data_IF_125797278564
#
_entry.id   IF_125797278564
#
_cell.length_a   1.000
_cell.length_b   1.000
_cell.length_c   1.000
_cell.angle_alpha   90.00
_cell.angle_beta   90.00
_cell.angle_gamma   90.00
#
_symmetry.space_group_name_H-M   'P 1'
#
loop_
_entity.id
_entity.type
_entity.pdbx_description
1 polymer ?
#
# COMPACT_ATOMS: atom_id res chain seq x y z
N UNK A 1 28.09 -7.64 -9.60
CA UNK A 1 27.70 -6.85 -8.46
C UNK A 1 26.43 -7.41 -7.79
N UNK A 2 26.55 -8.25 -6.68
CA UNK A 2 25.81 -8.99 -6.31
C UNK A 2 25.10 -8.33 -5.43
N UNK A 3 23.47 -8.73 -5.40
CA UNK A 3 21.97 -7.91 -4.81
C UNK A 3 22.23 -7.97 -3.83
N UNK A 4 22.16 -6.96 -3.02
CA UNK A 4 21.89 -7.24 -1.22
C UNK A 4 20.51 -7.13 -0.93
N UNK A 5 19.41 -7.93 -1.62
CA UNK A 5 18.47 -8.21 -1.42
C UNK A 5 18.32 -9.70 -1.68
N UNK A 6 19.13 -9.81 -1.80
CA UNK A 6 19.06 -12.07 -1.91
C UNK A 6 19.64 -12.66 -0.76
N UNK A 7 19.88 -11.77 0.49
CA UNK A 7 20.51 -12.23 1.66
C UNK A 7 19.40 -13.50 2.33
N UNK A 8 18.96 -14.72 1.79
CA UNK A 8 17.98 -15.57 2.79
C UNK A 8 18.59 -15.63 3.85
N UNK A 9 17.58 -15.09 5.13
CA UNK A 9 18.02 -15.14 6.44
C UNK A 9 18.34 -16.34 7.08
N UNK A 10 19.08 -16.68 7.54
CA UNK A 10 19.65 -17.73 8.37
C UNK A 10 18.86 -18.31 8.93
N UNK A 11 18.18 -19.78 9.29
CA UNK A 11 17.69 -20.63 10.02
C UNK A 11 17.47 -20.19 11.31
N UNK A 12 18.67 -19.83 11.46
CA UNK A 12 18.99 -19.67 13.08
C UNK A 12 18.42 -17.77 13.42
N UNK A 13 18.69 -16.86 12.71
CA UNK A 13 18.22 -15.50 12.74
C UNK A 13 16.58 -15.47 13.11
N UNK A 14 15.86 -16.48 12.22
CA UNK A 14 14.69 -17.06 12.35
C UNK A 14 14.19 -17.40 13.55
N UNK A 15 15.04 -18.44 13.97
CA UNK A 15 14.52 -19.06 15.67
C UNK A 15 14.64 -18.31 16.55
N UNK A 16 15.67 -17.14 16.65
CA UNK A 16 16.14 -16.41 17.67
C UNK A 16 14.97 -15.35 17.54
N UNK A 17 13.94 -14.64 16.40
CA UNK A 17 13.11 -13.92 15.92
C UNK A 17 12.10 -14.44 16.63
N UNK A 18 11.37 -15.95 16.75
CA UNK A 18 10.51 -16.51 17.09
C UNK A 18 10.63 -16.87 18.32
N UNK A 19 11.82 -16.91 18.76
CA UNK A 19 12.01 -17.20 20.64
C UNK A 19 11.63 -15.87 21.60
N UNK A 20 11.82 -14.87 21.20
CA UNK A 20 11.75 -13.69 21.37
C UNK A 20 10.71 -12.96 21.60
N UNK A 21 9.76 -13.31 20.38
CA UNK A 21 8.55 -12.62 20.84
C UNK A 21 7.79 -13.91 21.23
N UNK A 22 7.63 -15.07 21.14
CA UNK A 22 7.26 -15.79 21.91
C UNK A 22 7.56 -15.69 23.22
N UNK A 23 8.09 -15.37 23.98
CA UNK A 23 8.54 -15.03 24.93
C UNK A 23 8.10 -13.76 25.38
N UNK A 24 7.83 -12.96 25.17
CA UNK A 24 6.82 -11.48 25.43
C UNK A 24 5.32 -12.00 25.33
N UNK A 25 4.77 -12.31 25.28
CA UNK A 25 3.60 -12.36 25.28
C UNK A 25 2.83 -11.92 26.42
N UNK A 26 1.59 -11.48 26.77
CA UNK A 26 1.22 -11.29 27.54
C UNK A 26 0.68 -12.50 28.50
N UNK A 27 0.29 -13.45 27.76
CA UNK A 27 -0.05 -15.09 28.74
C UNK A 27 1.02 -15.49 29.01
N UNK A 28 2.22 -15.77 28.63
CA UNK A 28 3.18 -16.73 29.21
C UNK A 28 4.16 -15.57 30.21
N UNK A 29 3.77 -14.22 30.34
CA UNK A 29 4.41 -14.03 31.70
C UNK A 29 3.32 -13.48 32.34
N UNK A 30 2.16 -14.27 32.09
CA UNK A 30 0.52 -13.75 33.56
C UNK A 30 0.77 -15.40 34.12
N UNK A 31 1.27 -16.25 33.28
CA UNK A 31 1.90 -17.80 33.83
C UNK A 31 2.95 -17.32 34.76
N UNK A 32 3.74 -17.20 33.82
CA UNK A 32 4.71 -17.47 35.19
C UNK A 32 4.91 -16.53 36.56
N UNK A 33 4.58 -15.29 36.43
CA UNK A 33 3.83 -14.04 37.63
C UNK A 33 3.06 -15.10 38.55
N UNK A 34 2.10 -16.07 37.97
CA UNK A 34 0.90 -16.30 38.58
C UNK A 34 1.55 -17.47 39.20
N UNK A 35 2.01 -18.66 38.54
CA UNK A 35 2.69 -20.05 39.28
C UNK A 35 3.77 -19.21 40.11
N UNK A 36 4.49 -18.15 40.01
CA UNK A 36 5.33 -17.75 41.12
C UNK A 36 5.21 -17.45 42.41
N UNK A 37 3.77 -16.33 42.11
CA UNK A 37 2.99 -15.91 43.14
C UNK A 37 2.45 -16.77 43.88
N UNK A 38 1.58 -18.10 43.39
CA UNK A 38 1.21 -19.18 44.08
C UNK A 38 2.26 -19.83 44.65
N UNK A 39 3.32 -20.04 44.41
CA UNK A 39 4.35 -20.64 45.04
C UNK A 39 4.84 -20.20 46.23
N UNK A 40 5.28 -19.00 46.39
CA UNK A 40 5.64 -18.32 47.16
C UNK A 40 4.47 -18.37 48.37
N UNK A 41 3.35 -18.30 48.01
CA UNK A 41 1.93 -17.84 48.92
C UNK A 41 1.67 -19.36 49.88
N UNK A 42 2.37 -20.46 49.35
CA UNK A 42 2.19 -21.84 49.49
C UNK A 42 3.13 -22.18 50.54
N UNK A 43 4.36 -21.67 50.83
CA UNK A 43 5.54 -21.48 51.67
C UNK A 43 6.75 -22.87 51.33
N UNK A 44 6.54 -22.89 49.74
CA UNK A 44 6.91 -23.55 48.99
C UNK A 44 8.46 -23.19 48.72
N UNK A 45 9.97 -24.14 48.73
CA UNK A 45 11.15 -23.77 49.05
C UNK A 45 11.29 -23.23 47.26
N UNK A 46 11.56 -22.03 47.31
CA UNK A 46 11.55 -20.74 46.18
C UNK A 46 12.62 -21.69 44.88
N UNK A 47 13.64 -22.51 45.25
CA UNK A 47 14.20 -23.22 44.20
C UNK A 47 13.24 -23.87 43.60
N UNK A 48 12.29 -24.94 43.70
CA UNK A 48 11.49 -25.76 43.57
C UNK A 48 10.48 -25.39 42.99
N UNK A 49 9.90 -23.79 43.47
CA UNK A 49 8.56 -23.23 42.57
C UNK A 49 9.15 -22.45 41.33
N UNK A 50 10.08 -21.91 41.22
CA UNK A 50 11.18 -21.37 40.33
C UNK A 50 11.44 -22.42 39.33
N UNK A 51 11.50 -23.55 39.37
CA UNK A 51 12.00 -24.64 38.52
C UNK A 51 10.70 -25.39 37.61
N UNK A 52 10.01 -25.16 38.99
CA UNK A 52 8.04 -25.53 38.12
C UNK A 52 7.58 -24.62 37.11
N UNK A 53 8.22 -23.00 37.51
CA UNK A 53 7.91 -22.01 36.97
C UNK A 53 8.58 -21.85 35.64
N UNK A 54 9.75 -22.37 35.59
CA UNK A 54 10.61 -22.24 34.33
C UNK A 54 9.95 -23.72 33.33
N UNK A 55 9.84 -24.52 33.90
CA UNK A 55 8.81 -25.83 32.55
C UNK A 55 8.03 -25.55 32.55
N UNK A 56 7.08 -24.60 33.18
CA UNK A 56 5.86 -24.47 32.91
C UNK A 56 5.89 -23.50 31.62
N UNK A 57 6.46 -22.24 31.96
CA UNK A 57 6.94 -21.49 31.15
C UNK A 57 7.45 -21.94 29.47
N UNK A 58 8.36 -22.86 29.72
CA UNK A 58 8.99 -23.34 28.34
C UNK A 58 7.64 -24.25 27.76
N UNK A 59 6.72 -24.87 28.45
CA UNK A 59 6.12 -25.75 27.88
C UNK A 59 5.05 -25.00 26.81
N UNK A 60 4.68 -23.76 27.51
CA UNK A 60 4.10 -22.85 27.45
C UNK A 60 4.11 -21.88 25.87
N UNK A 61 5.48 -21.72 26.00
CA UNK A 61 6.28 -20.94 24.56
C UNK A 61 6.40 -22.05 23.38
N UNK A 62 6.95 -23.53 23.85
CA UNK A 62 6.74 -24.89 22.90
C UNK A 62 5.28 -24.99 21.86
N UNK A 63 4.34 -24.65 23.13
CA UNK A 63 2.87 -24.79 22.89
C UNK A 63 2.48 -23.66 21.48
N UNK A 64 3.16 -22.29 22.15
CA UNK A 64 2.65 -21.65 21.32
C UNK A 64 3.73 -21.40 19.87
N UNK A 65 4.66 -21.94 19.54
CA UNK A 65 5.80 -22.66 18.39
C UNK A 65 5.34 -23.38 17.54
N UNK A 66 4.86 -24.62 18.41
CA UNK A 66 3.51 -25.43 17.97
C UNK A 66 2.57 -24.94 16.47
N UNK A 67 1.94 -23.62 17.26
CA UNK A 67 0.68 -23.32 17.23
C UNK A 67 0.66 -22.80 15.18
N UNK A 68 0.66 -23.09 14.53
CA UNK A 68 0.96 -22.90 12.74
C UNK A 68 0.07 -21.41 12.64
N UNK A 69 -0.63 -20.95 13.49
CA UNK A 69 -1.41 -19.93 13.21
C UNK A 69 -0.54 -18.59 13.60
N UNK A 70 -0.03 -18.70 14.74
CA UNK A 70 1.06 -17.84 15.15
C UNK A 70 2.11 -17.45 14.19
N UNK A 71 2.61 -18.63 13.80
CA UNK A 71 3.96 -18.76 12.85
C UNK A 71 4.09 -18.40 11.65
N UNK A 72 2.56 -18.41 11.05
CA UNK A 72 1.99 -18.02 9.86
C UNK A 72 1.53 -16.33 9.79
N UNK A 73 1.01 -15.73 10.90
CA UNK A 73 1.16 -14.31 11.35
C UNK A 73 2.28 -13.82 11.49
N UNK A 74 3.29 -14.15 11.95
CA UNK A 74 4.79 -13.45 12.47
C UNK A 74 5.57 -14.36 10.84
N UNK A 75 5.34 -14.64 10.65
CA UNK A 75 5.79 -15.14 8.98
C UNK A 75 5.25 -13.90 7.72
N UNK A 76 4.38 -13.92 7.91
CA UNK A 76 3.36 -12.87 7.13
C UNK A 76 3.99 -11.25 7.13
N UNK A 77 4.13 -10.91 8.73
CA UNK A 77 4.09 -10.11 9.25
C UNK A 77 5.95 -9.52 8.98
N UNK A 78 6.93 -10.39 8.84
CA UNK A 78 8.22 -9.83 9.00
C UNK A 78 8.12 -9.95 7.14
N UNK A 79 7.30 -10.70 6.68
CA UNK A 79 7.53 -10.86 4.93
C UNK A 79 6.84 -9.24 4.42
N UNK A 80 5.88 -8.80 4.84
CA UNK A 80 5.28 -7.60 4.68
C UNK A 80 6.61 -6.61 4.91
N UNK A 81 6.68 -6.54 6.08
CA UNK A 81 8.25 -5.29 6.87
C UNK A 81 9.41 -5.36 5.87
N UNK A 82 9.55 -6.92 5.59
CA UNK A 82 11.32 -6.85 4.11
C UNK A 82 10.44 -6.96 2.71
N UNK A 83 9.29 -6.46 2.27
CA UNK A 83 8.96 -5.77 1.13
C UNK A 83 8.73 -4.71 1.28
N UNK A 84 8.11 -4.11 2.81
CA UNK A 84 7.93 -2.57 2.69
C UNK A 84 9.50 -2.19 2.86
N UNK A 85 10.66 -2.69 3.43
CA UNK A 85 11.92 -2.14 3.53
C UNK A 85 12.84 -2.07 2.20
N UNK A 86 12.27 -3.20 1.42
CA UNK A 86 12.59 -3.46 -0.13
C UNK A 86 12.17 -2.13 -1.06
N UNK A 87 10.49 -1.89 -0.90
CA UNK A 87 10.29 -1.22 -1.49
C UNK A 87 10.76 0.45 -1.05
N UNK A 88 10.90 0.70 0.04
CA UNK A 88 11.44 1.90 0.86
C UNK A 88 12.50 2.08 0.34
N UNK A 89 13.15 0.94 -0.33
CA UNK A 89 14.95 1.19 -0.82
C UNK A 89 14.94 1.43 -2.13
N UNK A 90 13.04 1.21 -3.08
CA UNK A 90 13.19 1.55 -4.39
C UNK A 90 13.79 3.20 -4.46
N UNK A 91 14.43 3.54 -5.45
CA UNK A 91 14.94 4.80 -5.72
C UNK A 91 13.06 5.62 -6.08
N UNK A 92 12.78 6.64 -4.97
CA UNK A 92 11.66 7.29 -5.12
C UNK A 92 11.11 7.88 -6.61
N UNK A 93 10.27 8.01 -6.89
CA UNK A 93 10.55 8.53 -8.46
C UNK A 93 10.53 10.24 -8.67
N UNK A 94 11.36 10.77 -9.63
CA UNK A 94 11.95 12.01 -10.15
C UNK A 94 10.88 12.65 -10.31
N UNK A 95 10.24 13.33 -9.90
CA UNK A 95 9.52 14.04 -10.42
C UNK A 95 9.73 15.22 -11.83
N UNK A 96 10.70 15.26 -11.82
CA UNK A 96 11.49 16.17 -13.28
C UNK A 96 11.67 15.06 -14.83
N UNK A 97 11.05 13.57 -14.33
CA UNK A 97 10.60 12.94 -15.40
C UNK A 97 9.57 12.27 -15.73
N UNK A 98 8.68 13.56 -15.19
CA UNK A 98 7.22 13.37 -15.37
C UNK A 98 6.85 14.70 -15.99
N UNK A 99 5.43 14.49 -17.13
CA UNK A 99 5.45 15.59 -17.70
C UNK A 99 4.78 16.71 -16.78
N UNK A 100 5.00 17.85 -16.76
CA UNK A 100 4.46 18.54 -15.44
C UNK A 100 3.22 19.00 -15.04
N UNK A 101 2.09 18.33 -15.92
CA UNK A 101 0.91 18.35 -15.18
C UNK A 101 0.84 16.85 -14.57
N UNK A 102 1.62 15.89 -14.71
CA UNK A 102 1.38 14.28 -13.69
C UNK A 102 2.36 14.86 -12.62
N UNK A 103 3.31 15.34 -12.83
CA UNK A 103 4.52 16.18 -11.52
C UNK A 103 3.77 16.92 -10.50
N UNK A 104 2.95 18.03 -10.76
CA UNK A 104 2.22 18.91 -10.19
C UNK A 104 1.50 18.16 -8.51
N UNK A 105 0.03 17.46 -9.17
CA UNK A 105 0.08 16.53 -7.80
C UNK A 105 0.96 15.48 -7.32
N UNK A 106 2.06 15.20 -7.44
CA UNK A 106 3.20 14.09 -6.83
C UNK A 106 3.91 15.52 -5.88
N UNK A 107 4.00 16.19 -6.48
CA UNK A 107 5.18 17.41 -5.81
C UNK A 107 4.35 18.03 -4.62
N UNK A 108 2.94 18.49 -4.71
CA UNK A 108 1.85 18.67 -3.99
C UNK A 108 1.48 17.67 -2.92
N UNK A 109 1.67 16.02 -2.75
CA UNK A 109 1.54 15.54 -2.23
C UNK A 109 2.68 14.97 -1.26
N UNK A 110 3.99 14.96 -1.96
CA UNK A 110 5.48 15.29 -0.73
C UNK A 110 5.39 16.33 -0.08
N UNK A 111 5.05 17.61 -0.38
CA UNK A 111 5.25 18.61 0.48
C UNK A 111 3.57 18.57 1.55
N UNK A 112 2.70 17.76 1.68
CA UNK A 112 1.51 17.94 2.47
C UNK A 112 2.48 16.71 3.43
N UNK A 113 2.98 15.25 2.71
CA UNK A 113 3.32 14.28 4.10
C UNK A 113 4.77 15.24 4.50
N UNK A 114 5.49 15.81 4.12
CA UNK A 114 6.89 16.76 5.16
C UNK A 114 5.60 17.52 5.65
N UNK A 115 5.02 17.86 6.05
CA UNK A 115 4.38 18.92 6.88
C UNK A 115 3.39 17.79 7.85
N UNK A 116 2.72 16.55 7.63
CA UNK A 116 2.62 15.28 8.38
C UNK A 116 3.53 14.96 8.97
N UNK A 117 4.31 15.24 8.76
CA UNK A 117 5.84 14.24 9.26
C UNK A 117 6.43 15.15 10.04
N UNK A 118 6.59 16.78 9.87
CA UNK A 118 6.53 17.49 11.13
C UNK A 118 5.81 17.71 12.28
N UNK A 119 4.26 17.46 11.92
CA UNK A 119 3.67 17.39 12.90
C UNK A 119 3.92 16.06 14.00
N UNK A 120 3.92 15.36 12.92
CA UNK A 120 4.26 13.96 14.01
C UNK A 120 5.48 13.66 15.02
N UNK A 121 6.61 14.90 14.05
CA UNK A 121 8.01 14.77 14.76
C UNK A 121 7.76 15.80 16.25
N UNK A 122 6.31 16.81 16.11
CA UNK A 122 6.48 17.89 17.63
C UNK A 122 5.54 16.98 18.10
N UNK A 123 4.86 16.15 18.34
CA UNK A 123 3.80 15.46 19.04
C UNK A 123 4.29 14.80 20.35
N UNK A 124 3.75 14.73 21.20
CA UNK A 124 4.07 13.80 22.36
C UNK A 124 3.90 12.74 22.16
N UNK A 125 3.14 11.75 20.93
CA UNK A 125 2.32 10.83 20.82
C UNK A 125 3.12 10.46 20.14
N UNK A 126 3.71 8.74 19.61
CA UNK A 126 4.15 8.42 18.58
C UNK A 126 3.34 7.53 17.89
N UNK A 127 2.70 8.94 16.61
CA UNK A 127 1.89 8.29 15.34
C UNK A 127 2.68 7.10 14.23
N UNK A 128 2.80 6.00 14.87
CA UNK A 128 4.01 5.29 13.76
C UNK A 128 3.12 4.87 13.05
N UNK A 129 1.44 4.71 12.86
CA UNK A 129 0.72 4.05 11.99
C UNK A 129 0.12 5.00 11.32
N UNK A 130 0.06 6.40 11.74
CA UNK A 130 -0.19 7.38 10.57
C UNK A 130 0.89 7.80 9.64
N UNK A 131 2.49 7.58 10.53
CA UNK A 131 3.92 7.65 9.54
C UNK A 131 3.61 6.63 8.24
N UNK A 132 2.81 5.45 8.82
CA UNK A 132 3.50 4.17 8.19
C UNK A 132 2.41 4.29 7.11
N UNK A 133 1.05 4.32 7.34
CA UNK A 133 0.29 4.75 6.27
C UNK A 133 0.25 5.88 5.39
N UNK A 134 0.91 7.06 5.61
CA UNK A 134 1.33 8.54 4.81
C UNK A 134 2.75 7.82 3.49
N UNK A 135 3.40 7.15 4.05
CA UNK A 135 4.20 6.53 3.43
C UNK A 135 3.53 5.96 2.34
N UNK A 136 3.03 4.48 2.91
CA UNK A 136 1.91 3.50 1.90
C UNK A 136 1.24 4.84 1.03
N UNK A 137 0.44 5.23 1.55
CA UNK A 137 -0.31 6.45 0.24
C UNK A 137 0.77 7.05 -0.45
N UNK A 138 2.01 7.36 -0.49
CA UNK A 138 2.57 8.13 -1.65
C UNK A 138 3.52 7.15 -1.93
N UNK A 139 3.55 5.98 -1.87
CA UNK A 139 4.30 5.31 -2.52
C UNK A 139 2.99 4.36 -4.12
N UNK A 140 2.00 4.34 -3.52
CA UNK A 140 0.90 3.76 -4.53
C UNK A 140 0.24 5.27 -4.94
N UNK A 141 0.53 6.56 -4.86
CA UNK A 141 0.64 7.65 -5.60
C UNK A 141 1.76 8.50 -6.41
N UNK A 142 2.79 7.31 -6.45
CA UNK A 142 4.15 7.44 -7.19
C UNK A 142 3.64 6.10 -8.68
N UNK A 143 3.33 5.15 -8.05
CA UNK A 143 3.07 4.43 -8.69
C UNK A 143 1.78 4.57 -9.66
N UNK A 144 0.72 5.45 -9.14
CA UNK A 144 -0.55 5.57 -10.22
C UNK A 144 0.02 6.90 -11.06
N UNK A 145 0.57 8.12 -10.84
CA UNK A 145 1.58 8.59 -11.27
C UNK A 145 2.75 7.94 -13.13
N UNK A 146 3.22 6.70 -12.37
CA UNK A 146 4.10 6.56 -13.52
C UNK A 146 2.70 5.95 -14.58
N UNK A 147 2.23 5.28 -14.06
CA UNK A 147 0.79 5.06 -14.99
C UNK A 147 0.09 6.11 -16.13
N UNK A 148 -0.03 7.18 -15.50
CA UNK A 148 -0.33 8.55 -15.37
C UNK A 148 0.26 8.89 -16.61
N UNK A 149 1.71 8.63 -16.26
CA UNK A 149 2.50 9.41 -17.74
C UNK A 149 2.49 8.61 -18.29
N UNK A 150 2.44 7.17 -18.71
CA UNK A 150 2.34 6.65 -19.61
C UNK A 150 1.26 6.68 -20.59
N UNK A 151 -0.10 7.54 -19.99
CA UNK A 151 -1.40 7.76 -20.79
C UNK A 151 -1.63 9.13 -21.41
N UNK A 152 -0.70 10.08 -20.87
CA UNK A 152 0.14 11.32 -21.15
C UNK A 152 0.78 11.15 -22.46
N UNK A 153 2.22 9.92 -22.57
CA UNK A 153 2.76 9.88 -23.36
C UNK A 153 2.16 9.55 -24.95
N UNK A 154 1.05 8.50 -24.38
CA UNK A 154 0.54 8.20 -25.75
C UNK A 154 -0.73 8.98 -26.14
N UNK A 155 -0.89 10.08 -25.35
CA UNK A 155 -2.31 10.83 -25.91
C UNK A 155 -1.33 12.03 -26.87
N UNK A 156 -0.14 12.43 -26.34
CA UNK A 156 0.96 13.39 -26.44
C UNK A 156 0.86 12.46 -28.17
N UNK A 157 1.54 11.35 -28.44
CA UNK A 157 1.79 10.95 -29.72
C UNK A 157 0.82 10.83 -30.31
N UNK A 158 -0.84 10.58 -30.17
CA UNK A 158 -1.63 10.68 -30.92
C UNK A 158 -3.26 10.79 -30.05
N UNK A 159 -3.05 12.46 -30.38
CA UNK A 159 -4.42 13.07 -29.88
C UNK A 159 -5.57 12.49 -30.30
N UNK A 160 -6.54 12.08 -29.69
CA UNK A 160 -7.93 11.49 -30.39
C UNK A 160 -8.61 12.54 -31.59
N UNK A 161 -8.36 13.45 -31.13
CA UNK A 161 -9.11 15.02 -32.32
C UNK A 161 -8.06 14.33 -33.32
N UNK A 162 -6.97 13.81 -33.66
CA UNK A 162 -6.09 13.74 -34.68
C UNK A 162 -7.13 12.56 -35.59
N UNK A 163 -7.51 11.38 -35.09
CA UNK A 163 -7.54 10.21 -35.20
C UNK A 163 -9.17 10.43 -35.82
N UNK A 164 -9.88 11.56 -34.44
CA UNK A 164 -11.58 11.61 -35.00
C UNK A 164 -11.46 12.79 -36.41
N UNK A 165 -10.55 13.85 -36.88
CA UNK A 165 -10.12 14.57 -38.01
C UNK A 165 -9.92 13.41 -39.13
N UNK A 166 -9.05 12.62 -39.30
CA UNK A 166 -9.21 11.45 -39.94
C UNK A 166 -9.94 10.56 -40.11
N UNK A 167 -10.94 10.14 -39.20
CA UNK A 167 -12.34 9.46 -39.55
C UNK A 167 -12.70 10.16 -40.32
N UNK A 168 -13.62 11.28 -39.98
CA UNK A 168 -14.32 12.12 -40.79
C UNK A 168 -14.09 12.29 -42.44
N UNK A 169 -12.67 12.01 -42.93
CA UNK A 169 -12.51 12.26 -44.00
C UNK A 169 -12.59 10.66 -44.56
N UNK A 170 -12.58 9.81 -44.27
CA UNK A 170 -12.31 8.51 -44.94
C UNK A 170 -14.03 7.53 -44.61
N UNK A 171 -14.89 7.95 -43.67
CA UNK A 171 -15.52 7.18 -43.83
C UNK A 171 -16.96 7.14 -44.34
N UNK A 172 -17.36 8.40 -45.00
CA UNK A 172 -17.89 8.21 -46.86
C UNK A 172 -18.07 7.65 -48.06
N UNK A 173 -16.62 6.85 -47.46
CA UNK A 173 -15.79 6.28 -48.68
C UNK A 173 -15.77 5.08 -48.66
N UNK A 174 -16.64 3.92 -49.50
CA UNK A 174 -16.80 2.60 -49.36
C UNK A 174 -15.34 1.35 -49.87
N UNK A 175 -14.48 2.29 -50.13
CA UNK A 175 -13.47 1.66 -50.35
C UNK A 175 -12.56 1.82 -49.46
N UNK A 176 -12.59 2.72 -48.63
CA UNK A 176 -11.81 2.14 -47.13
C UNK A 176 -13.03 1.81 -45.66
N UNK A 177 -13.70 1.91 -45.95
CA UNK A 177 -14.22 0.88 -44.64
C UNK A 177 -13.58 0.03 -43.70
N UNK A 178 -12.71 -0.40 -44.23
CA UNK A 178 -11.46 -1.24 -43.27
C UNK A 178 -10.73 -0.21 -42.62
N UNK A 179 -10.44 0.79 -43.38
CA UNK A 179 -9.46 2.33 -42.49
C UNK A 179 -10.45 2.90 -41.33
N UNK A 180 -11.71 3.26 -41.82
CA UNK A 180 -12.85 3.83 -41.46
C UNK A 180 -12.91 2.93 -39.25
N UNK A 181 -13.34 1.19 -40.04
CA UNK A 181 -13.31 0.73 -38.85
C UNK A 181 -12.50 0.59 -37.67
N UNK A 182 -10.82 0.67 -38.27
CA UNK A 182 -9.67 0.83 -37.38
C UNK A 182 -9.69 2.14 -36.75
N UNK A 183 -9.67 3.34 -37.96
CA UNK A 183 -9.90 4.04 -36.82
C UNK A 183 -10.90 4.60 -35.82
N UNK A 184 -11.83 4.07 -36.26
CA UNK A 184 -12.92 4.18 -35.03
C UNK A 184 -12.15 3.11 -33.49
N UNK A 185 -11.28 2.19 -33.99
CA UNK A 185 -11.45 1.46 -32.54
C UNK A 185 -10.30 2.27 -32.15
N UNK A 186 -9.63 2.86 -32.60
CA UNK A 186 -7.77 3.99 -32.18
C UNK A 186 -8.92 4.98 -31.80
N UNK A 187 -9.93 5.65 -32.29
CA UNK A 187 -10.61 6.81 -31.24
C UNK A 187 -11.31 6.28 -30.05
N UNK A 188 -11.90 5.19 -29.72
CA UNK A 188 -12.24 4.75 -28.97
C UNK A 188 -11.10 3.94 -27.80
N UNK A 189 -9.94 4.06 -28.16
CA UNK A 189 -8.97 3.47 -27.33
C UNK A 189 -8.25 4.96 -26.72
N UNK A 190 -7.94 6.30 -27.49
CA UNK A 190 -7.82 7.48 -27.17
C UNK A 190 -8.59 7.94 -26.37
N UNK A 191 -10.33 8.02 -26.37
CA UNK A 191 -10.89 8.61 -25.92
C UNK A 191 -11.24 7.90 -24.06
N UNK A 192 -10.73 6.59 -24.28
CA UNK A 192 -10.32 5.70 -22.89
C UNK A 192 -9.37 6.38 -22.45
N UNK A 193 -8.22 6.27 -22.84
CA UNK A 193 -7.29 7.07 -22.51
C UNK A 193 -7.00 8.11 -21.37
N UNK A 194 -7.87 9.36 -22.27
CA UNK A 194 -8.40 10.58 -22.48
C UNK A 194 -9.41 10.69 -20.88
N UNK A 195 -10.61 9.56 -20.98
CA UNK A 195 -11.25 9.77 -19.85
C UNK A 195 -10.01 8.88 -18.53
N UNK A 196 -9.71 8.15 -18.50
CA UNK A 196 -8.54 7.78 -17.10
C UNK A 196 -7.65 9.02 -16.74
N UNK A 197 -6.87 9.21 -17.41
CA UNK A 197 -6.35 10.08 -17.16
C UNK A 197 -6.85 11.84 -16.32
N UNK A 198 -8.16 11.64 -17.32
CA UNK A 198 -9.18 13.06 -16.22
C UNK A 198 -9.47 12.70 -14.83
N UNK A 199 -10.04 11.17 -15.01
CA UNK A 199 -10.19 10.71 -13.26
C UNK A 199 -9.13 10.98 -12.29
N UNK A 200 -7.67 10.07 -13.05
CA UNK A 200 -6.66 9.99 -12.07
C UNK A 200 -6.70 11.97 -11.59
N UNK A 201 -6.52 12.89 -12.34
CA UNK A 201 -6.03 14.06 -12.10
C UNK A 201 -7.23 14.72 -11.11
N UNK A 202 -8.63 14.55 -11.42
CA UNK A 202 -9.74 14.78 -10.09
C UNK A 202 -9.70 13.90 -9.06
N UNK A 203 -8.92 12.60 -9.16
CA UNK A 203 -8.68 11.63 -7.74
C UNK A 203 -8.15 11.72 -6.86
N UNK A 204 -6.77 12.09 -7.47
CA UNK A 204 -5.70 12.85 -6.82
C UNK A 204 -6.04 13.96 -6.03
N UNK A 205 -6.78 15.46 -6.73
CA UNK A 205 -6.91 16.78 -6.30
C UNK A 205 -7.88 15.79 -5.14
N UNK A 206 -8.59 14.90 -4.98
CA UNK A 206 -9.78 14.82 -3.99
C UNK A 206 -8.80 14.37 -2.65
N UNK A 207 -8.29 12.97 -3.18
CA UNK A 207 -7.62 12.41 -2.30
C UNK A 207 -6.41 13.80 -1.25
N UNK A 208 -5.75 14.80 -1.70
CA UNK A 208 -4.61 15.69 -1.57
C UNK A 208 -5.43 16.65 -0.47
N UNK A 209 -6.78 16.76 -0.79
CA UNK A 209 -7.82 17.70 0.16
C UNK A 209 -7.88 16.95 1.31
N UNK A 210 -8.17 15.96 1.34
CA UNK A 210 -8.51 14.18 2.41
C UNK A 210 -7.34 14.32 3.21
N UNK A 211 -5.67 13.95 2.63
CA UNK A 211 -4.45 14.35 3.12
C UNK A 211 -4.67 15.76 4.30
N UNK A 212 -5.29 16.74 3.57
CA UNK A 212 -4.88 18.03 4.51
C UNK A 212 -5.94 18.19 5.47
N UNK A 213 -6.86 17.28 5.60
CA UNK A 213 -8.05 17.81 6.86
C UNK A 213 -7.36 16.47 7.33
N UNK A 214 -6.67 15.04 7.37
CA UNK A 214 -5.83 14.25 8.08
C UNK A 214 -4.94 15.04 9.11
N UNK A 215 -4.34 16.12 8.00
CA UNK A 215 -3.26 16.95 8.88
C UNK A 215 -4.19 17.86 9.76
N UNK A 216 -4.94 18.37 9.38
CA UNK A 216 -5.30 19.61 10.32
C UNK A 216 -6.28 18.84 11.75
N UNK A 217 -6.88 17.55 11.36
CA UNK A 217 -7.34 16.61 12.50
C UNK A 217 -5.97 15.91 13.46
N UNK A 218 -5.02 15.61 13.02
CA UNK A 218 -3.37 15.82 13.15
C UNK A 218 -3.24 16.64 14.40
N UNK A 219 -3.32 17.46 14.51
CA UNK A 219 -2.50 19.24 14.56
C UNK A 219 -3.52 19.24 15.81
N UNK A 220 -5.04 19.08 15.40
CA UNK A 220 -5.90 19.22 16.48
C UNK A 220 -5.68 18.47 17.65
N UNK A 221 -5.89 16.76 17.03
CA UNK A 221 -5.75 15.73 18.35
C UNK A 221 -4.01 15.50 19.42
N UNK A 222 -3.19 16.22 17.85
CA UNK A 222 -1.61 16.66 19.09
C UNK A 222 -1.82 17.12 20.34
N UNK A 223 -2.57 18.34 20.09
CA UNK A 223 -3.12 18.70 21.29
C UNK A 223 -3.90 18.31 22.75
N UNK A 224 -4.69 17.05 22.39
CA UNK A 224 -5.48 16.28 23.02
C UNK A 224 -4.52 15.09 23.41
N UNK A 225 -4.22 14.61 24.52
CA UNK A 225 -3.46 13.43 24.93
C UNK A 225 -4.40 11.77 24.47
N UNK A 226 -5.32 11.76 23.96
CA UNK A 226 -6.25 10.98 23.87
C UNK A 226 -5.99 9.94 22.67
N UNK A 227 -5.49 8.87 23.39
CA UNK A 227 -5.46 7.44 22.08
C UNK A 227 -6.47 7.35 21.39
N UNK A 228 -7.30 7.05 21.60
CA UNK A 228 -8.64 7.29 20.48
C UNK A 228 -8.15 7.74 19.43
N UNK A 229 -7.93 9.17 19.61
CA UNK A 229 -8.04 9.94 17.98
C UNK A 229 -7.09 9.37 17.25
N UNK A 230 -5.54 8.59 18.28
CA UNK A 230 -4.45 8.19 16.82
C UNK A 230 -5.40 7.24 16.32
N UNK A 231 -5.56 6.37 17.00
CA UNK A 231 -6.26 5.03 16.11
C UNK A 231 -7.61 5.33 14.87
N UNK A 232 -8.52 6.30 15.37
CA UNK A 232 -9.12 6.73 14.21
C UNK A 232 -8.25 7.35 13.27
N UNK A 233 -7.24 8.29 13.41
CA UNK A 233 -6.32 9.07 12.13
C UNK A 233 -6.10 8.13 11.54
N UNK A 234 -5.23 6.79 12.11
CA UNK A 234 -4.64 5.83 11.44
C UNK A 234 -5.59 4.70 10.49
N UNK A 235 -7.04 4.57 11.13
CA UNK A 235 -8.12 4.25 10.14
C UNK A 235 -8.32 5.17 8.92
N UNK A 236 -8.45 6.36 8.85
CA UNK A 236 -8.58 7.53 7.99
C UNK A 236 -7.91 7.04 6.81
N UNK A 237 -6.32 7.14 7.36
CA UNK A 237 -5.15 7.23 6.40
C UNK A 237 -5.03 6.39 5.45
N UNK A 238 -5.49 4.92 6.53
CA UNK A 238 -5.76 3.34 5.86
C UNK A 238 -6.58 3.58 4.78
N UNK A 239 -7.42 3.99 5.14
CA UNK A 239 -8.85 4.16 3.89
C UNK A 239 -8.41 4.76 2.44
N UNK A 240 -7.94 5.93 3.09
CA UNK A 240 -7.45 6.79 1.50
C UNK A 240 -6.46 6.01 0.91
N UNK A 241 -5.57 5.62 1.76
CA UNK A 241 -4.47 4.59 1.21
C UNK A 241 -4.70 3.24 -0.29
N UNK A 242 -6.19 2.77 0.49
CA UNK A 242 -6.48 1.99 0.07
C UNK A 242 -7.21 2.45 -1.16
N UNK A 243 -8.11 3.35 -0.98
CA UNK A 243 -8.26 4.72 -2.37
C UNK A 243 -7.79 4.59 -3.21
N UNK A 244 -6.07 5.09 -3.05
CA UNK A 244 -5.00 5.15 -4.22
C UNK A 244 -4.39 3.89 -5.26
N UNK A 245 -4.72 3.05 -3.92
CA UNK A 245 -4.46 1.43 -4.55
C UNK A 245 -5.52 1.01 -5.42
N UNK A 246 -6.77 1.32 -5.04
CA UNK A 246 -7.52 0.83 -6.13
C UNK A 246 -7.39 1.74 -6.93
N UNK A 247 -7.43 3.48 -7.65
CA UNK A 247 -7.34 4.10 -8.26
C UNK A 247 -6.34 3.54 -9.40
N UNK A 248 -5.02 3.17 -8.41
CA UNK A 248 -3.50 2.31 -9.34
C UNK A 248 -3.97 0.92 -10.38
N UNK A 249 -4.64 0.76 -9.31
CA UNK A 249 -5.10 -1.02 -9.85
C UNK A 249 -6.47 -0.91 -11.06
N UNK A 250 -7.16 0.06 -10.77
CA UNK A 250 -8.49 0.33 -12.43
C UNK A 250 -7.41 1.03 -13.32
N UNK A 251 -6.37 1.86 -13.08
CA UNK A 251 -5.83 2.20 -13.99
C UNK A 251 -4.83 1.32 -15.08
N UNK A 252 -4.76 0.10 -14.38
CA UNK A 252 -4.09 -1.06 -15.29
C UNK A 252 -5.14 -1.69 -16.00
N UNK A 253 -6.16 -1.97 -15.72
CA UNK A 253 -7.08 -2.31 -16.49
C UNK A 253 -7.69 -2.19 -17.79
N UNK A 254 -7.64 -0.34 -17.89
CA UNK A 254 -7.94 0.23 -18.76
C UNK A 254 -6.47 -0.30 -20.17
N UNK A 255 -5.78 -0.69 -19.72
CA UNK A 255 -4.68 -1.05 -20.94
C UNK A 255 -4.59 -2.44 -21.00
N UNK A 256 -5.36 -3.12 -20.17
CA UNK A 256 -6.12 -4.41 -20.56
C UNK A 256 -6.75 -4.83 -20.90
N UNK A 257 -6.55 -4.97 -22.52
CA UNK A 257 -7.61 -4.43 -23.83
C UNK A 257 -8.94 -5.82 -23.25
N UNK A 258 -10.09 -5.55 -23.29
CA UNK A 258 -11.37 -6.07 -23.17
C UNK A 258 -11.07 -7.82 -24.59
N UNK A 259 -10.37 -8.35 -25.07
CA UNK A 259 -10.11 -9.28 -26.16
C UNK A 259 -10.99 -10.44 -25.83
N UNK A 260 -11.95 -10.42 -24.98
CA UNK A 260 -13.36 -11.00 -24.94
C UNK A 260 -14.41 -10.29 -25.13
N UNK A 261 -14.63 -10.09 -26.34
CA UNK A 261 -15.58 -9.83 -26.76
C UNK A 261 -16.18 -11.16 -27.54
N UNK A 262 -17.28 -11.33 -27.46
CA UNK A 262 -17.53 -12.94 -27.76
C UNK A 262 -17.24 -12.62 -29.35
N UNK A 263 -16.51 -13.24 -30.36
CA UNK A 263 -16.64 -12.93 -32.05
C UNK A 263 -18.38 -13.36 -32.58
N UNK A 264 -18.44 -11.81 -33.27
CA UNK A 264 -19.56 -12.14 -34.04
C UNK A 264 -19.94 -13.44 -34.39
N UNK A 265 -20.92 -13.92 -34.04
CA UNK A 265 -21.55 -15.27 -34.23
C UNK A 265 -21.81 -14.86 -35.86
N UNK A 266 -21.22 -15.78 -36.67
CA UNK A 266 -21.50 -16.00 -37.98
C UNK A 266 -23.27 -15.97 -38.29
N UNK A 267 -23.64 -14.84 -39.47
CA UNK A 267 -25.10 -14.69 -39.28
C UNK A 267 -25.16 -16.29 -40.42
N UNK A 268 -26.45 -17.37 -39.88
CA UNK A 268 -26.47 -17.84 -40.44
C UNK A 268 -26.93 -18.17 -42.00
N UNK A 269 -26.32 -19.01 -42.85
CA UNK A 269 -26.66 -18.96 -43.98
C UNK A 269 -27.57 -20.16 -43.97
#
# INVERSE_FOLDING_TARGET
MSDPARKPYTRQEYAVALGVNAAATPFNVVILVGVTGAGVLVGGPIAVVLLVAIVLYLGACARTFLDGDVADRVIAGIRADRRRAVERGRKRLDPASLAPEVAGPLLQAREREARIRAAIDRAELPYAEVSDEVDGFLDYLETSARRAQLLHEVLVDDPPDRTRRRLAEVQGDPAKRELADALTQQLAVGERCEAQLSRYYDETERMLVELDTIRANLVSASASTDASEQRRLGGEVRHLREEVAALADGMQTAFESPDGAPAPSDPAT
#
